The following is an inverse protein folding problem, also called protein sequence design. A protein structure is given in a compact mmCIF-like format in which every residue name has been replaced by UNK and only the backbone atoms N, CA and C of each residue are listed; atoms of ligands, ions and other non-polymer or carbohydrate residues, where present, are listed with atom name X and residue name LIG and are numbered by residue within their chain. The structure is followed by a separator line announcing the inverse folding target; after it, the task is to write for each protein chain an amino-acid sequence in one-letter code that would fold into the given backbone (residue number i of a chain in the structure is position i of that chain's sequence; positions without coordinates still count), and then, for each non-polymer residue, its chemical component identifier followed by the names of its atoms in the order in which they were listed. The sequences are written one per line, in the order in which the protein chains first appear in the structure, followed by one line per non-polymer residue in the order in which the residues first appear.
data_IF_856670654648
#
_entry.id   IF_856670654648
#
_cell.length_a   1.000
_cell.length_b   1.000
_cell.length_c   1.000
_cell.angle_alpha   90.00
_cell.angle_beta   90.00
_cell.angle_gamma   90.00
#
_symmetry.space_group_name_H-M   'P 1'
#
loop_
_entity.id
_entity.type
_entity.pdbx_description
1 polymer ?
#
# COMPACT_ATOMS: atom_id res chain seq x y z
N UNK A 1 9.56 -14.63 -19.17
CA UNK A 1 10.32 -13.93 -18.22
C UNK A 1 9.68 -12.90 -17.68
N UNK A 2 8.49 -12.38 -18.69
CA UNK A 2 7.38 -10.97 -18.10
C UNK A 2 6.63 -11.40 -16.92
N UNK A 3 5.73 -13.14 -17.07
CA UNK A 3 4.86 -13.13 -16.68
C UNK A 3 5.46 -13.53 -15.01
N UNK A 4 6.70 -14.05 -15.22
CA UNK A 4 7.32 -13.95 -13.14
C UNK A 4 7.60 -12.80 -12.62
N UNK A 5 8.20 -12.16 -13.56
CA UNK A 5 8.04 -10.67 -13.41
C UNK A 5 7.10 -9.79 -12.78
N UNK A 6 5.76 -10.01 -13.29
CA UNK A 6 4.57 -9.51 -12.92
C UNK A 6 4.13 -10.04 -11.77
N UNK A 7 3.89 -11.64 -11.31
CA UNK A 7 3.60 -11.95 -10.20
C UNK A 7 4.87 -11.42 -9.53
N UNK A 8 5.95 -11.14 -9.15
CA UNK A 8 6.51 -10.29 -8.24
C UNK A 8 6.27 -8.84 -7.43
N UNK A 9 5.93 -8.70 -8.85
CA UNK A 9 5.66 -7.13 -8.71
C UNK A 9 4.35 -7.05 -7.78
N UNK A 10 3.63 -7.69 -8.21
CA UNK A 10 1.88 -7.73 -7.53
C UNK A 10 2.38 -8.48 -6.71
N UNK A 11 3.31 -9.44 -5.99
CA UNK A 11 3.67 -9.66 -4.56
C UNK A 11 4.08 -8.31 -3.84
N UNK A 12 5.18 -7.56 -4.33
CA UNK A 12 5.59 -6.74 -3.83
C UNK A 12 4.85 -5.74 -3.31
N UNK A 13 3.88 -5.76 -4.11
CA UNK A 13 2.77 -4.33 -4.15
C UNK A 13 1.50 -4.55 -3.41
N UNK A 14 1.48 -5.66 -3.48
CA UNK A 14 0.08 -6.40 -2.27
C UNK A 14 1.03 -6.30 -0.70
N UNK A 15 2.49 -6.41 -0.61
CA UNK A 15 2.70 -6.10 0.66
C UNK A 15 3.17 -5.01 0.86
N UNK A 16 3.54 -3.89 0.16
CA UNK A 16 3.62 -2.34 0.58
C UNK A 16 2.28 -1.94 0.58
N UNK A 17 0.92 -2.50 -0.12
CA UNK A 17 -0.59 -2.04 -0.05
C UNK A 17 -1.12 -2.22 1.37
N UNK A 18 -0.60 -3.42 1.84
CA UNK A 18 -1.06 -3.94 3.52
C UNK A 18 -0.27 -3.88 4.51
N UNK A 19 1.07 -3.34 4.07
CA UNK A 19 1.42 -2.85 5.29
C UNK A 19 1.27 -1.66 6.11
N UNK A 20 0.24 -0.45 5.52
CA UNK A 20 -0.06 0.99 6.41
C UNK A 20 -1.09 0.02 6.93
N UNK A 21 -1.80 -0.97 6.27
CA UNK A 21 -3.04 -1.50 7.61
C UNK A 21 -2.74 -1.88 8.22
N UNK A 22 -1.82 -3.24 8.39
CA UNK A 22 -0.70 -3.67 9.44
C UNK A 22 -0.12 -3.17 10.57
N UNK A 23 0.13 -2.16 10.23
CA UNK A 23 0.41 -0.70 11.24
C UNK A 23 -0.47 -0.28 12.12
N UNK A 24 -1.47 0.38 11.21
CA UNK A 24 -2.58 0.60 11.78
C UNK A 24 -3.10 -0.16 13.00
N UNK A 25 -3.25 -1.76 12.90
CA UNK A 25 -3.76 -2.60 13.74
C UNK A 25 -2.96 -2.52 14.89
N UNK A 26 -1.69 -3.09 14.54
CA UNK A 26 -0.51 -2.94 15.80
C UNK A 26 -0.62 -1.50 16.58
N UNK A 27 -0.61 0.16 16.19
CA UNK A 27 -0.52 0.83 16.64
C UNK A 27 -1.93 1.10 17.60
N UNK A 28 -3.34 0.77 17.06
CA UNK A 28 -4.81 0.43 17.49
C UNK A 28 -4.62 -0.63 18.82
N UNK A 29 -3.85 -2.16 18.47
CA UNK A 29 -3.79 -2.70 19.57
C UNK A 29 -2.86 -2.70 20.83
N UNK A 30 -1.68 -1.48 20.16
CA UNK A 30 -0.68 -1.27 21.79
C UNK A 30 -1.23 -0.22 22.03
N UNK A 31 -2.00 0.54 21.65
CA UNK A 31 -2.44 1.84 22.60
C UNK A 31 -4.29 1.93 22.76
N UNK A 32 -4.60 1.20 23.51
CA UNK A 32 -6.16 1.18 24.42
C UNK A 32 -6.27 2.45 24.72
N UNK A 33 -5.35 3.53 24.78
CA UNK A 33 -5.97 5.04 25.17
C UNK A 33 -6.32 6.28 24.30
N UNK A 34 -6.02 6.06 23.24
CA UNK A 34 -5.81 7.56 22.58
C UNK A 34 -7.12 7.59 21.95
N UNK A 35 -7.44 9.53 21.74
CA UNK A 35 -8.96 9.53 21.28
C UNK A 35 -9.44 9.29 20.36
N UNK A 36 -10.79 9.07 19.93
CA UNK A 36 -11.51 8.71 18.68
C UNK A 36 -10.91 8.96 17.14
N UNK A 37 -10.45 10.98 17.94
CA UNK A 37 -10.11 11.59 16.81
C UNK A 37 -8.91 10.84 16.33
N UNK A 38 -7.83 10.72 16.78
CA UNK A 38 -6.23 10.38 16.46
C UNK A 38 -6.82 9.22 15.28
N UNK A 39 -7.22 8.04 15.73
CA UNK A 39 -7.25 6.90 15.20
C UNK A 39 -8.13 7.15 13.51
N UNK A 40 -9.14 8.32 13.53
CA UNK A 40 -9.42 8.53 12.56
C UNK A 40 -8.64 9.13 11.21
N UNK A 41 -7.66 9.79 11.93
CA UNK A 41 -6.44 10.95 11.31
C UNK A 41 -5.76 9.79 11.05
N UNK A 42 -5.29 8.38 11.59
CA UNK A 42 -4.31 7.48 11.30
C UNK A 42 -4.85 6.81 10.15
N UNK A 43 -6.10 6.62 10.19
CA UNK A 43 -7.10 5.67 9.05
C UNK A 43 -7.05 6.43 7.86
N UNK A 44 -7.50 7.81 7.85
CA UNK A 44 -7.21 8.28 6.20
C UNK A 44 -5.92 8.75 5.84
N UNK A 45 -4.93 8.37 6.91
CA UNK A 45 -3.33 8.83 6.41
C UNK A 45 -2.74 7.90 5.70
N UNK A 46 -3.29 6.76 6.25
CA UNK A 46 -2.95 4.85 5.80
C UNK A 46 -3.75 4.86 4.64
N UNK A 47 -4.99 5.24 4.10
CA UNK A 47 -5.86 5.37 2.68
C UNK A 47 -5.23 6.27 1.88
N UNK A 48 -4.50 7.49 2.24
CA UNK A 48 -3.85 8.01 1.57
C UNK A 48 -2.74 7.17 1.03
N UNK A 49 -1.91 6.50 1.85
CA UNK A 49 -0.69 6.16 1.54
C UNK A 49 -0.75 5.13 0.62
N UNK A 50 -2.00 4.23 0.80
CA UNK A 50 -2.42 2.66 -0.26
C UNK A 50 -2.66 3.28 -1.96
N UNK A 51 -3.48 4.45 -1.13
CA UNK A 51 -3.73 4.99 -3.14
C UNK A 51 -2.60 5.94 -3.59
N UNK A 52 -1.60 6.77 -2.94
CA UNK A 52 0.13 6.69 -3.66
C UNK A 52 0.67 5.57 -4.03
N UNK A 53 0.57 4.61 -3.10
CA UNK A 53 1.18 3.27 -3.69
C UNK A 53 0.48 2.56 -5.20
N UNK A 54 -0.85 2.81 -4.73
CA UNK A 54 -1.66 2.08 -5.78
C UNK A 54 -1.35 3.17 -7.62
N UNK A 55 -1.51 4.62 -7.21
CA UNK A 55 -1.28 4.67 -8.62
C UNK A 55 0.29 4.61 -9.38
N UNK A 56 1.56 4.65 -8.27
CA UNK A 56 2.51 4.33 -8.69
C UNK A 56 2.81 2.76 -9.20
N UNK A 57 1.92 1.93 -9.06
CA UNK A 57 2.14 0.51 -9.82
C UNK A 57 1.44 1.21 -11.18
N UNK A 58 0.82 1.49 -11.19
CA UNK A 58 -0.06 1.71 -12.48
C UNK A 58 0.98 2.66 -13.41
N UNK A 59 1.57 3.67 -12.84
CA UNK A 59 2.42 4.47 -13.86
C UNK A 59 4.02 3.22 -14.16
N UNK A 60 4.48 2.60 -13.33
CA UNK A 60 5.14 1.40 -13.39
C UNK A 60 4.95 0.56 -14.09
N UNK A 61 3.44 -0.23 -14.21
CA UNK A 61 2.68 -0.90 -14.81
C UNK A 61 2.84 0.07 -16.54
N UNK A 62 2.31 1.23 -16.62
CA UNK A 62 2.24 1.72 -17.62
C UNK A 62 3.88 2.07 -18.96
N UNK A 63 5.02 1.98 -17.78
CA UNK A 63 6.36 2.70 -18.62
C UNK A 63 6.59 1.25 -18.72
N UNK A 64 6.52 0.00 -18.04
CA UNK A 64 6.72 -1.20 -18.38
C UNK A 64 5.93 -1.83 -19.79
N UNK A 65 4.71 -1.87 -19.76
CA UNK A 65 3.88 -1.76 -20.87
C UNK A 65 4.57 -1.16 -22.61
N UNK A 66 4.83 0.16 -22.10
CA UNK A 66 5.54 1.23 -23.37
C UNK A 66 6.97 0.57 -23.76
N UNK A 67 7.70 0.25 -22.69
CA UNK A 67 8.98 -0.06 -22.63
C UNK A 67 9.10 -1.56 -23.74
N UNK A 68 7.86 -2.36 -23.14
CA UNK A 68 7.79 -3.84 -23.76
C UNK A 68 7.47 -3.86 -25.12
N UNK A 69 6.09 -3.31 -25.60
CA UNK A 69 5.82 -2.63 -26.91
C UNK A 69 6.49 -2.27 -27.73
#
# INVERSE_FOLDING_TARGET
MNFLIIVILSLIFAFLATMPFLFINTRLHENTNHSKDEVQHERVRAVKRFVYFFILAIVILLIYTFLTD
#
